data_IF_268675659586
#
_entry.id   IF_268675659586
#
_cell.length_a   1.000
_cell.length_b   1.000
_cell.length_c   1.000
_cell.angle_alpha   90.00
_cell.angle_beta   90.00
_cell.angle_gamma   90.00
#
_symmetry.space_group_name_H-M   'P 1'
#
loop_
_entity.id
_entity.type
_entity.pdbx_description
1 polymer ?
#
# COMPACT_ATOMS: atom_id res chain seq x y z
N UNK A 1 65.48 -0.51 31.31
CA UNK A 1 64.01 -0.39 31.44
C UNK A 1 62.95 0.47 30.73
N UNK A 2 61.44 -0.62 30.57
CA UNK A 2 60.94 0.50 29.62
C UNK A 2 60.71 -0.43 27.90
N UNK A 3 59.73 -1.04 27.48
CA UNK A 3 58.03 -1.19 27.94
C UNK A 3 57.59 -1.84 26.38
N UNK A 4 57.24 -3.27 26.29
CA UNK A 4 56.36 -3.47 24.95
C UNK A 4 55.15 -2.72 25.41
N UNK A 5 54.58 -2.58 23.88
CA UNK A 5 53.14 -1.94 23.52
C UNK A 5 52.91 -2.53 22.42
N UNK A 6 51.98 -3.48 22.69
CA UNK A 6 50.92 -3.44 21.86
C UNK A 6 49.75 -3.09 21.74
N UNK A 7 49.51 -3.04 20.25
CA UNK A 7 47.64 -2.78 19.92
C UNK A 7 47.84 -2.06 19.07
N UNK A 8 47.25 -3.13 17.97
CA UNK A 8 46.46 -2.62 16.61
C UNK A 8 46.05 -1.79 15.70
N UNK A 9 46.00 -2.10 14.60
CA UNK A 9 45.71 -1.70 13.03
C UNK A 9 44.19 -1.18 13.28
N UNK A 10 43.99 0.30 13.07
CA UNK A 10 42.70 0.44 13.02
C UNK A 10 42.08 -0.29 11.25
N UNK A 11 40.86 -0.76 11.46
CA UNK A 11 39.96 -1.22 10.21
C UNK A 11 39.49 -0.21 10.23
N UNK A 12 39.74 0.49 9.24
CA UNK A 12 38.80 1.24 8.26
C UNK A 12 37.40 0.60 7.96
N UNK A 13 36.98 -0.34 8.41
CA UNK A 13 35.12 -0.27 8.08
C UNK A 13 34.52 0.90 8.62
N UNK A 14 33.82 1.91 7.31
CA UNK A 14 32.87 1.73 6.59
C UNK A 14 32.67 2.68 5.26
N UNK A 15 32.66 2.80 4.64
CA UNK A 15 31.80 4.09 3.48
C UNK A 15 31.73 2.91 2.46
N UNK A 16 30.93 2.22 2.61
CA UNK A 16 29.83 1.66 1.71
C UNK A 16 28.43 2.41 1.92
N UNK A 17 28.58 3.48 1.72
CA UNK A 17 27.41 3.94 0.84
C UNK A 17 27.76 3.37 -0.51
N UNK A 18 26.78 2.34 0.00
CA UNK A 18 25.71 1.56 -1.24
C UNK A 18 24.41 2.55 -1.65
N UNK A 19 24.96 3.39 -2.21
CA UNK A 19 23.72 3.81 -3.16
C UNK A 19 23.03 2.84 -3.50
N UNK A 20 22.38 2.12 -2.85
CA UNK A 20 20.86 1.39 -2.98
C UNK A 20 19.88 2.30 -3.99
N UNK A 21 20.21 2.71 -5.29
CA UNK A 21 19.31 3.30 -6.00
C UNK A 21 17.96 3.12 -5.66
N UNK A 22 17.39 4.31 -5.45
CA UNK A 22 16.11 3.64 -5.38
C UNK A 22 15.69 3.55 -6.91
N UNK A 23 15.32 2.01 -6.92
CA UNK A 23 14.70 1.01 -7.41
C UNK A 23 13.46 1.50 -7.27
N UNK A 24 12.49 2.64 -7.40
CA UNK A 24 10.96 2.67 -7.90
C UNK A 24 10.91 1.33 -8.04
N UNK A 25 9.96 0.35 -7.06
CA UNK A 25 10.01 -0.90 -7.52
C UNK A 25 8.40 -0.52 -8.13
N UNK A 26 8.35 -0.72 -9.81
CA UNK A 26 7.54 -0.19 -10.63
C UNK A 26 6.39 -1.05 -10.68
N UNK A 27 6.55 -1.87 -10.36
CA UNK A 27 5.78 -3.21 -10.15
C UNK A 27 4.54 -3.37 -8.71
N UNK A 28 4.93 -2.91 -7.42
CA UNK A 28 4.17 -1.88 -6.53
C UNK A 28 2.80 -1.96 -6.19
N UNK A 29 2.81 -0.82 -7.08
CA UNK A 29 1.11 -0.04 -7.47
C UNK A 29 0.29 -1.19 -7.92
N UNK A 30 0.78 -1.50 -9.21
CA UNK A 30 0.08 -2.51 -10.16
C UNK A 30 -0.34 -3.58 -9.35
N UNK A 31 0.40 -4.18 -8.44
CA UNK A 31 0.42 -5.90 -7.41
C UNK A 31 -0.84 -5.45 -6.14
N UNK A 32 -0.14 -4.26 -5.55
CA UNK A 32 -1.62 -3.76 -4.94
C UNK A 32 -2.85 -3.27 -5.21
N UNK A 33 -3.24 -2.60 -6.46
CA UNK A 33 -4.29 -2.07 -7.48
C UNK A 33 -5.17 -3.54 -7.47
N UNK A 34 -3.82 -4.61 -8.17
CA UNK A 34 -4.64 -6.06 -8.59
C UNK A 34 -4.86 -6.84 -7.26
N UNK A 35 -4.39 -6.63 -6.36
CA UNK A 35 -5.02 -7.47 -5.08
C UNK A 35 -6.03 -6.64 -4.50
N UNK A 36 -5.75 -5.41 -4.61
CA UNK A 36 -7.50 -4.87 -3.87
C UNK A 36 -8.67 -5.06 -4.78
N UNK A 37 -8.79 -5.12 -6.33
CA UNK A 37 -10.13 -4.90 -7.15
C UNK A 37 -9.96 -7.22 -6.74
N UNK A 38 -9.04 -8.07 -6.76
CA UNK A 38 -9.17 -8.84 -6.41
C UNK A 38 -10.10 -9.51 -4.96
N UNK A 39 -9.96 -8.66 -4.14
CA UNK A 39 -10.78 -8.91 -2.64
C UNK A 39 -12.10 -8.00 -2.61
N UNK A 40 -11.77 -7.06 -3.03
CA UNK A 40 -13.15 -5.98 -3.60
C UNK A 40 -14.00 -7.07 -4.56
N UNK A 41 -13.59 -7.94 -5.12
CA UNK A 41 -15.14 -8.56 -6.17
C UNK A 41 -15.15 -9.69 -5.31
N UNK A 42 -14.76 -9.99 -4.30
CA UNK A 42 -15.09 -11.13 -3.48
C UNK A 42 -16.59 -10.93 -3.19
N UNK A 43 -17.28 -12.01 -2.64
CA UNK A 43 -18.70 -11.37 -2.11
C UNK A 43 -19.89 -11.96 -2.91
N UNK A 44 -20.95 -11.60 -2.67
CA UNK A 44 -22.30 -11.89 -3.17
C UNK A 44 -23.11 -10.29 -3.60
N UNK A 45 -21.98 -9.58 -4.30
CA UNK A 45 -22.50 -8.12 -5.39
C UNK A 45 -21.96 -8.59 -6.61
N UNK A 46 -22.78 -7.51 -7.35
CA UNK A 46 -22.38 -6.86 -8.54
C UNK A 46 -20.93 -6.61 -8.67
N UNK A 47 -20.21 -6.79 -9.80
CA UNK A 47 -18.52 -6.68 -9.48
C UNK A 47 -18.46 -4.73 -9.41
N UNK A 48 -17.27 -4.39 -9.15
CA UNK A 48 -17.14 -2.61 -9.44
C UNK A 48 -16.90 -2.28 -10.91
N UNK A 49 -17.54 -1.36 -11.26
CA UNK A 49 -16.38 -0.42 -12.07
C UNK A 49 -15.31 0.50 -11.79
N UNK A 50 -13.73 0.24 -11.05
CA UNK A 50 -13.77 1.27 -10.78
C UNK A 50 -13.17 2.36 -11.77
N UNK A 51 -12.46 3.82 -11.48
CA UNK A 51 -12.22 4.99 -11.56
C UNK A 51 -10.34 4.71 -11.34
N UNK A 52 -10.16 5.76 -11.30
CA UNK A 52 -8.69 6.05 -10.85
C UNK A 52 -8.45 5.45 -9.70
N UNK A 53 -7.65 4.29 -9.87
CA UNK A 53 -6.72 4.14 -8.45
C UNK A 53 -5.45 4.38 -8.06
N UNK A 54 -5.79 4.60 -7.21
CA UNK A 54 -4.43 5.49 -6.60
C UNK A 54 -3.69 4.58 -5.85
N UNK A 55 -2.41 3.64 -5.91
CA UNK A 55 -1.64 3.33 -4.31
C UNK A 55 -0.93 4.29 -3.83
N UNK A 56 -0.95 4.58 -2.52
CA UNK A 56 -0.47 5.37 -1.75
C UNK A 56 0.54 4.41 -0.46
N UNK A 57 1.61 3.94 -1.04
CA UNK A 57 2.54 3.08 -0.33
C UNK A 57 2.87 4.31 1.40
N UNK A 58 2.32 3.10 2.60
CA UNK A 58 3.08 3.49 3.57
C UNK A 58 4.56 3.33 3.86
N UNK A 59 5.12 3.38 5.24
CA UNK A 59 6.45 3.50 5.80
C UNK A 59 6.66 1.90 5.52
N UNK A 60 6.46 1.11 5.77
CA UNK A 60 6.14 -0.01 5.66
C UNK A 60 6.96 -0.62 4.03
N UNK A 61 6.37 0.49 2.90
CA UNK A 61 6.45 -0.12 1.67
C UNK A 61 8.37 -0.61 1.52
N UNK A 62 9.04 -1.41 0.62
CA UNK A 62 9.61 -1.39 0.39
C UNK A 62 10.32 -2.07 -1.15
N UNK A 63 11.27 -2.74 -1.19
CA UNK A 63 11.39 -3.32 -2.19
C UNK A 63 11.18 -4.39 -2.26
N UNK A 64 10.86 -5.15 -0.84
CA UNK A 64 10.82 -7.00 -0.67
C UNK A 64 9.37 -6.58 -0.10
N UNK A 65 8.63 -5.80 0.00
CA UNK A 65 7.11 -5.96 0.37
C UNK A 65 6.60 -4.81 -0.29
N UNK A 66 5.38 -5.04 -0.46
CA UNK A 66 3.93 -3.59 -0.73
C UNK A 66 3.36 -3.53 0.44
N UNK A 67 3.18 -2.14 0.59
CA UNK A 67 2.45 -2.20 1.87
C UNK A 67 1.71 -0.57 1.77
N UNK A 68 0.61 -0.20 1.72
CA UNK A 68 -0.07 0.30 1.52
C UNK A 68 -1.38 1.20 1.02
N UNK A 69 -1.99 2.17 0.90
CA UNK A 69 -3.67 1.90 0.80
C UNK A 69 -3.41 2.21 -0.94
N UNK A 70 -4.95 1.15 -1.08
CA UNK A 70 -5.10 1.63 -2.69
C UNK A 70 -6.74 2.12 -2.29
N UNK A 71 -7.01 3.55 -2.74
CA UNK A 71 -7.87 4.58 -2.90
C UNK A 71 -8.67 4.99 -3.92
N UNK A 72 -10.07 5.35 -4.33
CA UNK A 72 -10.23 5.96 -5.51
C UNK A 72 -11.78 5.91 -5.40
N UNK A 73 -12.19 5.79 -6.73
CA UNK A 73 -13.86 5.53 -6.90
C UNK A 73 -14.33 4.37 -7.53
N UNK A 74 -15.14 3.94 -7.11
CA UNK A 74 -15.89 2.89 -7.79
C UNK A 74 -17.39 3.08 -8.24
N UNK A 75 -17.97 2.11 -8.94
CA UNK A 75 -19.36 2.35 -9.30
C UNK A 75 -20.02 0.73 -9.39
N UNK A 76 -21.63 0.93 -9.11
CA UNK A 76 -21.82 -0.52 -9.18
C UNK A 76 -23.08 -0.21 -9.40
N UNK A 77 -23.53 -1.15 -10.74
CA UNK A 77 -24.78 -1.16 -11.22
C UNK A 77 -25.82 -2.45 -10.26
N UNK A 78 -27.06 -2.17 -10.06
CA UNK A 78 -27.69 -3.08 -8.99
C UNK A 78 -29.24 -2.58 -9.40
N UNK A 79 -29.93 -3.45 -10.29
CA UNK A 79 -31.40 -3.85 -9.80
C UNK A 79 -31.62 -2.05 -10.86
N UNK A 80 -30.84 -1.77 -12.26
CA UNK A 80 -30.95 -0.74 -12.91
C UNK A 80 -30.67 0.50 -12.24
N UNK A 81 -29.89 0.96 -11.03
CA UNK A 81 -29.44 1.95 -10.24
C UNK A 81 -27.94 1.57 -10.59
N UNK A 82 -27.44 2.77 -10.90
CA UNK A 82 -26.27 2.95 -10.28
C UNK A 82 -25.78 3.62 -9.31
N UNK A 83 -24.82 2.80 -8.51
CA UNK A 83 -24.35 3.44 -6.95
C UNK A 83 -22.95 3.88 -7.06
N UNK A 84 -22.29 4.84 -6.64
CA UNK A 84 -20.97 5.32 -6.73
C UNK A 84 -20.52 5.35 -5.29
N UNK A 85 -19.52 5.32 -5.17
CA UNK A 85 -18.64 4.76 -3.93
C UNK A 85 -16.89 5.47 -3.64
N UNK A 86 -16.85 5.69 -2.36
CA UNK A 86 -15.66 5.99 -2.42
C UNK A 86 -14.87 4.61 -2.02
N UNK A 87 -13.53 4.40 -2.59
CA UNK A 87 -13.37 3.06 -1.79
C UNK A 87 -11.94 3.08 -1.67
N UNK A 88 -11.53 1.58 -0.12
CA UNK A 88 -10.52 2.10 -0.35
C UNK A 88 -9.93 0.37 0.52
N UNK A 89 -8.49 0.15 0.55
CA UNK A 89 -8.23 -0.78 1.53
C UNK A 89 -6.89 -0.49 1.21
N UNK A 90 -6.45 -1.00 2.68
CA UNK A 90 -4.84 -1.66 3.15
C UNK A 90 -4.11 -2.82 2.54
N UNK A 91 -3.58 -3.27 1.57
CA UNK A 91 -2.58 -3.95 1.20
C UNK A 91 -1.61 -4.03 1.48
N UNK A 92 -1.35 -5.47 2.37
CA UNK A 92 0.10 -5.93 2.90
C UNK A 92 0.14 -7.32 1.70
N UNK A 93 1.72 -7.27 1.16
CA UNK A 93 1.96 -8.41 0.46
C UNK A 93 3.74 -8.21 0.72
N UNK A 94 3.86 -9.36 1.21
CA UNK A 94 5.28 -10.55 1.28
C UNK A 94 5.94 -11.12 0.44
N UNK A 95 6.53 -12.60 0.80
CA UNK A 95 6.82 -13.17 0.17
C UNK A 95 5.95 -14.69 1.15
N UNK A 96 5.23 -14.26 2.40
CA UNK A 96 4.38 -15.42 3.02
C UNK A 96 3.29 -14.51 3.74
N UNK A 97 3.13 -13.40 3.16
CA UNK A 97 1.81 -12.72 3.42
C UNK A 97 1.08 -12.06 2.03
N UNK A 98 -0.04 -12.72 1.99
CA UNK A 98 -0.77 -11.62 0.54
C UNK A 98 -2.32 -11.40 1.47
N UNK A 99 -2.19 -10.44 1.55
CA UNK A 99 -3.83 -9.86 2.44
C UNK A 99 -4.32 -8.22 2.27
N UNK A 100 -5.78 -7.62 2.04
CA UNK A 100 -6.23 -6.73 2.10
C UNK A 100 -7.08 -6.63 3.04
N UNK A 101 -6.39 -5.76 4.08
CA UNK A 101 -7.97 -5.45 5.10
C UNK A 101 -8.01 -4.17 4.87
N UNK A 102 -8.89 -3.74 6.24
CA UNK A 102 -9.54 -2.37 5.84
C UNK A 102 -10.00 -1.77 4.98
N UNK A 103 -11.01 -3.24 4.10
CA UNK A 103 -11.99 -2.51 3.20
C UNK A 103 -13.15 -1.81 3.32
N UNK A 104 -13.02 -1.40 2.40
CA UNK A 104 -14.45 -0.49 2.38
C UNK A 104 -14.83 0.24 1.05
N UNK A 105 -16.21 0.31 0.56
CA UNK A 105 -16.78 0.71 -0.31
C UNK A 105 -17.78 2.03 0.47
N UNK A 106 -18.26 2.63 0.71
CA UNK A 106 -18.33 4.13 1.03
C UNK A 106 -19.41 4.55 -0.18
N UNK A 107 -21.09 4.89 0.12
CA UNK A 107 -21.41 5.28 -0.49
C UNK A 107 -21.03 7.27 -0.96
N UNK A 108 -20.80 7.11 -1.95
CA UNK A 108 -20.70 8.77 -2.03
C UNK A 108 -21.23 9.75 -2.08
N UNK A 109 -20.55 10.95 -2.06
CA UNK A 109 -21.12 12.14 -1.23
C UNK A 109 -21.64 12.41 0.24
N UNK A 110 -22.52 10.60 0.90
CA UNK A 110 -22.98 10.26 1.78
C UNK A 110 -21.37 11.42 3.35
N UNK A 111 -22.51 11.41 4.42
CA UNK A 111 -21.45 11.17 5.67
C UNK A 111 -20.55 10.75 5.89
N UNK A 112 -21.47 9.42 5.27
CA UNK A 112 -20.25 7.94 6.06
C UNK A 112 -19.15 8.14 4.68
N UNK A 113 -19.00 8.87 3.78
CA UNK A 113 -17.71 8.72 2.70
C UNK A 113 -17.06 10.24 3.63
N UNK A 114 -17.72 11.14 4.24
CA UNK A 114 -16.73 12.22 4.37
C UNK A 114 -16.35 12.23 5.91
N UNK A 115 -16.66 11.40 6.92
CA UNK A 115 -16.28 10.86 8.18
C UNK A 115 -15.57 9.63 8.07
N UNK A 116 -15.37 8.70 6.92
CA UNK A 116 -14.46 7.91 7.12
C UNK A 116 -12.47 8.19 7.45
N UNK A 117 -12.37 7.60 8.43
CA UNK A 117 -11.09 8.47 8.97
C UNK A 117 -9.65 7.66 8.78
N UNK A 118 -10.08 6.64 7.88
CA UNK A 118 -9.07 6.10 7.10
C UNK A 118 -8.48 6.53 5.81
N UNK A 119 -10.26 6.51 5.01
CA UNK A 119 -10.05 6.82 3.88
C UNK A 119 -9.75 9.19 3.99
N UNK A 120 -9.91 9.54 4.74
CA UNK A 120 -9.69 10.67 5.33
C UNK A 120 -8.26 11.29 5.25
N UNK A 121 -7.06 9.99 5.79
CA UNK A 121 -5.61 10.14 6.77
C UNK A 121 -5.22 9.51 5.76
N UNK A 122 -5.51 8.38 4.25
CA UNK A 122 -4.65 7.83 3.44
C UNK A 122 -5.09 8.12 2.51
N UNK A 123 -6.20 8.84 2.19
CA UNK A 123 -6.37 8.55 0.51
C UNK A 123 -6.90 10.48 0.09
N UNK A 124 -6.82 10.94 1.35
CA UNK A 124 -7.05 12.49 0.53
C UNK A 124 -5.52 12.91 0.43
#
# INVERSE_FOLDING_TARGET
MKKALVCLPFIFLIYGCDESKNETASGGADTAIKMFKAEMDKGDHPSFTYGSLVFKPDHQNTNKAVSGWVCGDGSMVRNENTYNFKVRGHVIKTNDISYVGDLAALLADTEMSRQDALYNTHCN
#
